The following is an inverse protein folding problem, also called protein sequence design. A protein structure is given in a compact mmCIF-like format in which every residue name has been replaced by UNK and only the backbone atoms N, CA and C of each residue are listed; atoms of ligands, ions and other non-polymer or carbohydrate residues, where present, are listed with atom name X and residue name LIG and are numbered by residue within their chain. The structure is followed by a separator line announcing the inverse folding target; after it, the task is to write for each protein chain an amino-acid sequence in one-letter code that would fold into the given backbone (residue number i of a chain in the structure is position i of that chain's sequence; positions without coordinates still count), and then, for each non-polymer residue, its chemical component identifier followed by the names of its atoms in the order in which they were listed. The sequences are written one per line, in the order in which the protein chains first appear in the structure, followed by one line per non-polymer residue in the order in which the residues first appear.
data_IF_876854534549
#
_entry.id   IF_876854534549
#
_cell.length_a   1.000
_cell.length_b   1.000
_cell.length_c   1.000
_cell.angle_alpha   90.00
_cell.angle_beta   90.00
_cell.angle_gamma   90.00
#
_symmetry.space_group_name_H-M   'P 1'
#
loop_
_entity.id
_entity.type
_entity.pdbx_description
1 polymer ?
#
# COMPACT_ATOMS: atom_id res chain seq x y z
N UNK A 1 11.19 0.13 29.69
CA UNK A 1 10.26 -0.92 28.77
C UNK A 1 11.42 -0.43 27.29
N UNK A 2 11.67 -1.15 26.45
CA UNK A 2 12.42 -1.11 25.11
C UNK A 2 10.98 -0.86 24.22
N UNK A 3 11.58 -0.14 22.79
CA UNK A 3 10.37 0.24 22.37
C UNK A 3 9.34 -0.77 21.51
N UNK A 4 10.35 -2.05 21.53
CA UNK A 4 9.54 -3.24 20.79
C UNK A 4 8.30 -3.43 21.86
N UNK A 5 8.66 -3.36 23.16
CA UNK A 5 7.74 -4.57 24.25
C UNK A 5 6.52 -3.15 24.06
N UNK A 6 6.30 -2.14 24.23
CA UNK A 6 5.74 -1.28 24.11
C UNK A 6 4.85 -1.73 23.25
N UNK A 7 5.48 -1.49 21.45
CA UNK A 7 4.93 -1.90 20.29
C UNK A 7 4.02 -3.10 20.85
N UNK A 8 4.72 -4.31 21.32
CA UNK A 8 3.88 -5.59 21.22
C UNK A 8 2.65 -5.44 22.15
N UNK A 9 3.01 -4.53 23.05
CA UNK A 9 1.93 -4.80 24.45
C UNK A 9 0.64 -3.61 23.56
N UNK A 10 0.85 -2.76 22.62
CA UNK A 10 -0.45 -1.78 22.22
C UNK A 10 -1.03 -2.57 20.79
N UNK A 11 0.09 -3.82 20.22
CA UNK A 11 -1.09 -4.48 19.63
C UNK A 11 -1.62 -5.73 19.82
N UNK A 12 -0.99 -6.65 21.25
CA UNK A 12 -1.84 -7.47 21.70
C UNK A 12 -3.40 -6.79 22.24
N UNK A 13 -3.25 -5.11 22.81
CA UNK A 13 -4.65 -4.56 22.96
C UNK A 13 -4.93 -4.32 21.72
N UNK A 14 -4.82 -4.10 21.00
CA UNK A 14 -5.31 -3.68 19.49
C UNK A 14 -6.12 -5.45 19.65
N UNK A 15 -5.60 -6.06 19.40
CA UNK A 15 -6.02 -7.50 18.84
C UNK A 15 -7.19 -7.83 19.78
N UNK A 16 -7.00 -7.67 21.09
CA UNK A 16 -8.12 -7.77 21.91
C UNK A 16 -9.50 -7.35 21.36
N UNK A 17 -9.13 -6.32 21.33
CA UNK A 17 -10.23 -4.67 21.04
C UNK A 17 -11.20 -5.29 19.95
N UNK A 18 -10.22 -5.99 18.72
CA UNK A 18 -10.85 -6.13 17.58
C UNK A 18 -11.40 -7.32 17.65
N UNK A 19 -10.68 -8.54 18.68
CA UNK A 19 -11.36 -9.51 18.65
C UNK A 19 -13.02 -9.54 19.65
N UNK A 20 -12.94 -8.32 20.57
CA UNK A 20 -14.49 -7.79 21.23
C UNK A 20 -15.52 -7.47 20.21
N UNK A 21 -15.16 -6.23 18.96
CA UNK A 21 -15.86 -6.07 17.79
C UNK A 21 -16.65 -7.49 16.92
N UNK A 22 -15.70 -8.62 16.87
CA UNK A 22 -16.03 -9.49 15.99
C UNK A 22 -16.99 -10.83 16.87
N UNK A 23 -16.78 -11.11 17.94
CA UNK A 23 -17.65 -11.19 18.92
C UNK A 23 -18.74 -10.53 19.18
N UNK A 24 -18.71 -9.72 19.15
CA UNK A 24 -20.65 -8.77 19.47
C UNK A 24 -21.03 -8.94 17.35
N UNK A 25 -20.19 -8.43 16.55
CA UNK A 25 -20.94 -9.49 15.87
C UNK A 25 -21.30 -10.75 15.44
N UNK A 26 -20.76 -11.67 16.10
CA UNK A 26 -21.02 -13.18 15.68
C UNK A 26 -22.22 -13.17 16.82
N UNK A 27 -22.25 -12.80 18.09
CA UNK A 27 -23.20 -12.61 19.02
C UNK A 27 -24.60 -12.01 18.82
N UNK A 28 -24.98 -11.19 17.29
CA UNK A 28 -25.62 -10.41 17.61
C UNK A 28 -26.13 -11.33 16.11
N UNK A 29 -25.52 -12.36 15.98
CA UNK A 29 -26.31 -13.64 14.49
C UNK A 29 -26.20 -12.70 13.06
N UNK A 30 -25.28 -11.37 13.20
CA UNK A 30 -25.37 -11.16 11.62
C UNK A 30 -24.03 -11.86 11.16
N UNK A 31 -23.33 -12.32 11.46
CA UNK A 31 -21.39 -12.62 11.25
C UNK A 31 -21.74 -13.08 9.58
N UNK A 32 -22.49 -13.87 9.14
CA UNK A 32 -22.67 -14.15 7.55
C UNK A 32 -23.50 -12.68 7.02
N UNK A 33 -23.94 -11.98 6.94
CA UNK A 33 -24.04 -11.04 6.44
C UNK A 33 -23.36 -9.86 6.44
N UNK A 34 -21.92 -9.96 7.57
CA UNK A 34 -21.25 -8.56 7.90
C UNK A 34 -20.07 -8.84 7.21
N UNK A 35 -19.46 -8.10 6.34
CA UNK A 35 -18.09 -8.22 5.83
C UNK A 35 -17.09 -7.46 7.26
N UNK A 36 -15.56 -8.05 7.38
CA UNK A 36 -14.55 -7.49 8.36
C UNK A 36 -13.56 -7.41 7.59
N UNK A 37 -13.09 -6.01 7.65
CA UNK A 37 -11.86 -6.24 7.16
C UNK A 37 -11.34 -5.44 8.06
N UNK A 38 -9.56 -6.02 8.25
CA UNK A 38 -8.80 -5.41 9.17
C UNK A 38 -7.28 -5.11 7.90
N UNK A 39 -6.95 -4.29 8.07
CA UNK A 39 -5.93 -3.61 7.42
C UNK A 39 -5.05 -2.21 8.45
N UNK A 40 -4.35 -2.16 7.94
CA UNK A 40 -3.33 -1.01 8.36
C UNK A 40 -3.32 0.08 7.50
N UNK A 41 -3.22 0.92 7.73
CA UNK A 41 -2.88 2.42 6.80
C UNK A 41 -1.64 2.14 5.81
N UNK A 42 -0.81 2.43 6.54
CA UNK A 42 0.58 2.59 6.42
C UNK A 42 1.05 1.38 6.93
N UNK A 43 2.33 1.27 6.54
CA UNK A 43 4.12 1.02 7.12
C UNK A 43 4.14 1.56 9.04
N UNK A 44 4.71 1.00 9.68
CA UNK A 44 4.82 1.05 11.28
C UNK A 44 5.87 2.19 11.08
N UNK A 45 5.60 2.89 12.19
CA UNK A 45 6.47 4.25 12.53
C UNK A 45 7.82 4.24 13.31
N UNK A 46 8.67 4.90 12.94
CA UNK A 46 9.71 5.24 13.47
C UNK A 46 10.16 6.78 14.10
N UNK A 47 9.01 7.25 14.51
CA UNK A 47 8.84 8.61 14.93
C UNK A 47 9.00 8.63 16.10
N UNK A 48 9.93 10.00 16.98
CA UNK A 48 10.34 9.89 18.37
C UNK A 48 8.69 9.48 19.22
N UNK A 49 7.62 10.37 18.64
CA UNK A 49 6.46 10.34 19.72
C UNK A 49 5.83 8.35 19.24
N UNK A 50 6.04 7.60 18.45
CA UNK A 50 6.35 6.31 18.95
C UNK A 50 7.36 5.65 19.32
N UNK A 51 7.93 6.31 20.57
CA UNK A 51 9.86 5.62 20.87
C UNK A 51 10.70 5.04 20.22
N UNK A 52 10.89 5.88 19.03
CA UNK A 52 11.85 5.58 18.36
C UNK A 52 11.07 4.35 17.35
N UNK A 53 9.63 3.94 17.39
CA UNK A 53 9.61 2.78 16.96
C UNK A 53 9.71 1.34 17.00
N UNK A 54 8.78 0.63 17.42
CA UNK A 54 9.12 -1.23 17.42
C UNK A 54 8.41 -1.65 16.68
N UNK A 55 8.00 -1.33 16.01
CA UNK A 55 7.13 -2.17 14.43
C UNK A 55 8.11 -2.89 13.48
N UNK A 56 8.30 -3.63 12.28
CA UNK A 56 9.41 -4.01 11.72
C UNK A 56 8.30 -4.46 10.44
N UNK A 57 8.51 -4.05 8.95
CA UNK A 57 7.92 -4.70 8.11
C UNK A 57 8.69 -5.96 7.33
N UNK A 58 9.53 -6.53 8.53
CA UNK A 58 9.98 -8.00 8.18
C UNK A 58 10.78 -7.56 6.78
N UNK A 59 11.15 -8.36 5.78
CA UNK A 59 12.31 -8.59 5.37
C UNK A 59 11.99 -7.05 3.90
N UNK A 60 10.78 -6.60 4.03
CA UNK A 60 10.40 -5.30 3.34
C UNK A 60 11.34 -3.76 3.90
N UNK A 61 11.88 -2.98 3.14
CA UNK A 61 12.59 -2.17 3.95
C UNK A 61 11.83 -0.48 3.67
N UNK A 62 11.63 0.42 4.40
CA UNK A 62 10.99 1.34 4.76
C UNK A 62 9.95 1.57 6.11
N UNK A 63 8.98 1.94 6.16
CA UNK A 63 8.90 2.42 6.72
C UNK A 63 7.42 3.70 6.44
N UNK A 64 6.59 4.06 7.74
CA UNK A 64 5.79 5.41 7.49
C UNK A 64 6.13 6.64 6.52
N UNK A 65 5.92 6.81 5.63
CA UNK A 65 6.05 7.95 5.30
C UNK A 65 6.77 7.77 3.76
N UNK A 66 7.46 6.49 3.54
CA UNK A 66 8.27 5.86 2.78
C UNK A 66 7.44 4.76 1.51
N UNK A 67 7.80 5.73 0.55
CA UNK A 67 7.21 4.68 -1.28
C UNK A 67 7.62 3.27 -1.16
N UNK A 68 8.76 3.20 -0.14
CA UNK A 68 9.26 1.72 -0.30
C UNK A 68 8.35 0.93 0.16
N UNK A 69 8.83 -0.40 -0.08
CA UNK A 69 7.75 -1.89 -0.07
C UNK A 69 7.35 -1.89 1.92
N UNK A 70 8.52 -1.74 2.65
CA UNK A 70 7.87 -1.80 4.17
C UNK A 70 7.37 -0.14 4.72
N UNK A 71 6.67 0.49 3.63
CA UNK A 71 5.68 1.75 4.09
C UNK A 71 4.52 1.37 3.33
N UNK A 72 4.39 0.92 1.89
CA UNK A 72 3.12 0.66 1.72
C UNK A 72 2.73 -0.44 1.28
N UNK A 73 3.50 -1.76 1.52
CA UNK A 73 2.86 -2.83 1.76
C UNK A 73 2.41 -3.85 3.18
N UNK A 74 1.49 -3.51 3.68
CA UNK A 74 0.70 -3.94 4.86
C UNK A 74 -0.11 -4.22 5.11
N UNK A 75 -0.36 -5.80 6.42
CA UNK A 75 -1.27 -6.69 6.79
C UNK A 75 -2.83 -6.19 6.08
N UNK A 76 -3.58 -7.31 5.71
CA UNK A 76 -5.08 -6.82 5.21
C UNK A 76 -5.62 -8.12 5.15
N UNK A 77 -6.45 -8.06 6.21
CA UNK A 77 -7.21 -9.16 6.15
C UNK A 77 -8.71 -8.71 5.92
N UNK A 78 -9.23 -9.86 5.57
CA UNK A 78 -11.01 -9.80 5.20
C UNK A 78 -11.75 -10.98 5.29
N UNK A 79 -13.01 -10.82 5.88
CA UNK A 79 -13.38 -11.87 6.55
C UNK A 79 -14.83 -11.71 6.02
N UNK A 80 -15.40 -13.02 5.26
CA UNK A 80 -17.12 -12.90 5.17
C UNK A 80 -17.64 -14.47 4.89
N UNK A 81 -18.21 -14.79 6.16
CA UNK A 81 -17.82 -16.53 6.14
C UNK A 81 -19.07 -16.97 5.18
N UNK A 82 -19.17 -18.12 4.11
CA UNK A 82 -19.92 -18.27 3.70
C UNK A 82 -19.91 -18.19 2.62
N UNK A 83 -19.21 -16.84 1.94
CA UNK A 83 -18.98 -16.01 0.76
C UNK A 83 -17.59 -16.14 0.06
N UNK A 84 -16.57 -15.63 1.06
CA UNK A 84 -15.33 -15.94 0.99
C UNK A 84 -14.40 -17.32 1.06
N UNK A 85 -13.81 -17.32 0.59
CA UNK A 85 -12.69 -18.34 0.82
C UNK A 85 -12.12 -18.39 2.12
N UNK A 86 -11.59 -19.90 2.77
CA UNK A 86 -11.22 -19.38 4.46
C UNK A 86 -9.83 -19.88 4.23
N UNK A 87 -8.77 -19.08 5.34
CA UNK A 87 -7.62 -19.63 5.15
C UNK A 87 -6.70 -19.39 4.00
N UNK A 88 -6.90 -18.64 3.20
CA UNK A 88 -6.52 -18.43 1.49
C UNK A 88 -5.58 -17.25 2.09
N UNK A 89 -4.23 -17.27 0.91
CA UNK A 89 -3.69 -16.15 1.02
C UNK A 89 -3.46 -15.25 -0.72
N UNK A 90 -3.38 -13.82 -0.84
CA UNK A 90 -3.19 -13.28 -2.17
C UNK A 90 -2.18 -12.71 -2.21
N UNK A 91 -1.01 -13.00 -3.44
CA UNK A 91 -0.51 -12.09 -3.41
C UNK A 91 -0.37 -11.18 -4.53
N UNK A 92 -1.65 -10.94 -5.25
CA UNK A 92 -1.46 -10.25 -6.26
C UNK A 92 -1.94 -8.70 -5.65
N UNK A 93 -1.10 -7.73 -6.50
CA UNK A 93 -1.39 -6.77 -6.02
C UNK A 93 -2.24 -5.68 -6.32
N UNK A 94 -2.79 -5.24 -5.19
CA UNK A 94 -4.07 -4.43 -4.69
C UNK A 94 -3.56 -3.53 -3.95
N UNK A 95 -4.78 -2.45 -3.97
CA UNK A 95 -4.31 -1.28 -3.16
C UNK A 95 -5.80 -0.99 -2.10
N UNK A 96 -5.34 -0.16 -1.29
CA UNK A 96 -6.21 0.09 -0.01
C UNK A 96 -7.60 1.39 -0.74
N UNK A 97 -7.42 2.08 -2.48
CA UNK A 97 -8.58 2.08 -2.98
C UNK A 97 -9.08 1.73 -3.42
N UNK A 98 -8.90 0.11 -3.70
CA UNK A 98 -9.60 -1.06 -4.28
C UNK A 98 -10.94 -1.27 -3.25
N UNK A 99 -10.95 -1.14 -1.98
CA UNK A 99 -11.99 -1.40 -0.98
C UNK A 99 -13.46 -0.81 -1.54
N UNK A 100 -13.35 0.35 -1.76
CA UNK A 100 -14.75 1.11 -2.15
C UNK A 100 -15.26 0.76 -3.62
N UNK A 101 -14.76 0.65 -4.58
CA UNK A 101 -15.52 -0.43 -5.61
C UNK A 101 -15.86 -1.71 -5.17
N UNK A 102 -14.69 -2.34 -4.73
CA UNK A 102 -15.27 -3.70 -4.27
C UNK A 102 -16.82 -3.72 -3.60
N UNK A 103 -16.60 -2.94 -2.28
CA UNK A 103 -17.87 -2.86 -1.37
C UNK A 103 -18.75 -2.55 -2.03
N UNK A 104 -19.25 -1.32 -2.76
CA UNK A 104 -20.39 -0.40 -3.86
C UNK A 104 -20.57 -1.78 -4.58
N UNK A 105 -19.79 -2.62 -5.24
CA UNK A 105 -20.21 -4.03 -6.03
C UNK A 105 -21.01 -4.88 -5.42
N UNK A 106 -20.56 -5.33 -3.94
CA UNK A 106 -21.24 -6.18 -3.59
C UNK A 106 -22.60 -6.10 -2.45
N UNK A 107 -22.60 -4.87 -2.04
CA UNK A 107 -23.54 -4.30 -1.66
C UNK A 107 -24.51 -3.47 -2.67
N UNK A 108 -24.40 -4.00 -3.92
CA UNK A 108 -25.26 -3.39 -5.55
C UNK A 108 -25.60 -2.02 -5.09
N UNK A 109 -24.68 -1.08 -4.20
CA UNK A 109 -24.76 0.33 -4.37
C UNK A 109 -24.12 1.08 -5.75
N UNK A 110 -24.88 1.35 -6.72
CA UNK A 110 -24.30 2.11 -7.79
C UNK A 110 -23.44 3.70 -7.19
N UNK A 111 -22.31 3.04 -8.19
CA UNK A 111 -21.45 4.18 -8.09
C UNK A 111 -21.76 5.57 -9.20
N UNK A 112 -21.38 6.73 -8.76
CA UNK A 112 -21.48 7.53 -9.96
C UNK A 112 -20.57 7.60 -11.30
N UNK A 113 -21.93 7.60 -12.48
CA UNK A 113 -20.77 7.06 -13.86
C UNK A 113 -19.73 8.27 -14.11
N UNK A 114 -19.50 9.23 -13.38
CA UNK A 114 -18.63 10.60 -13.65
C UNK A 114 -17.31 10.17 -12.89
N UNK A 115 -17.93 9.46 -11.92
CA UNK A 115 -16.65 9.23 -10.58
C UNK A 115 -15.56 8.76 -11.08
N UNK A 116 -14.31 9.12 -11.15
CA UNK A 116 -12.94 9.03 -11.36
C UNK A 116 -12.49 8.35 -9.86
N UNK A 117 -12.29 6.96 -10.11
CA UNK A 117 -11.47 5.95 -8.85
C UNK A 117 -10.08 5.74 -9.40
N UNK A 118 -9.32 5.88 -8.56
CA UNK A 118 -7.88 4.96 -8.71
C UNK A 118 -8.17 3.26 -8.31
N UNK A 119 -8.87 3.03 -7.72
CA UNK A 119 -9.17 1.98 -7.13
C UNK A 119 -10.04 0.90 -8.28
N UNK A 120 -10.22 -0.20 -8.17
CA UNK A 120 -10.44 -0.96 -8.85
C UNK A 120 -11.35 -2.27 -7.88
N UNK A 121 -12.53 -2.99 -8.49
CA UNK A 121 -12.87 -4.13 -8.35
C UNK A 121 -12.14 -5.27 -8.06
N UNK A 122 -11.75 -5.67 -7.02
CA UNK A 122 -10.65 -6.92 -6.40
C UNK A 122 -11.37 -8.03 -6.01
N UNK A 123 -12.95 -8.52 -6.14
CA UNK A 123 -13.38 -9.18 -5.75
C UNK A 123 -13.13 -10.42 -6.50
N UNK A 124 -12.56 -10.59 -7.61
CA UNK A 124 -11.89 -11.46 -8.49
C UNK A 124 -10.83 -12.07 -7.66
N UNK A 125 -9.25 -11.39 -7.60
CA UNK A 125 -8.51 -11.46 -6.63
C UNK A 125 -8.79 -12.45 -5.55
N UNK A 126 -9.86 -11.92 -4.83
CA UNK A 126 -10.36 -12.47 -3.63
C UNK A 126 -10.83 -13.63 -3.49
N UNK A 127 -11.40 -13.81 -4.75
CA UNK A 127 -11.98 -15.30 -4.67
C UNK A 127 -10.82 -16.17 -5.21
N UNK A 128 -10.21 -15.70 -6.03
CA UNK A 128 -9.10 -16.26 -6.46
C UNK A 128 -7.98 -16.15 -6.65
N UNK A 129 -6.81 -17.24 -6.14
CA UNK A 129 -5.12 -16.97 -6.74
C UNK A 129 -4.92 -16.87 -7.67
N UNK A 130 -5.70 -17.45 -9.00
CA UNK A 130 -5.42 -17.37 -10.60
C UNK A 130 -5.46 -16.01 -10.95
N UNK A 131 -6.49 -15.33 -10.53
CA UNK A 131 -7.17 -14.03 -10.99
C UNK A 131 -5.67 -12.70 -11.22
N UNK A 132 -5.63 -12.38 -11.84
CA UNK A 132 -4.91 -11.21 -12.24
C UNK A 132 -5.07 -10.11 -11.44
N UNK A 133 -3.94 -9.05 -10.84
CA UNK A 133 -3.96 -7.76 -10.43
C UNK A 133 -5.19 -7.25 -11.36
N UNK A 134 -6.27 -6.07 -11.11
CA UNK A 134 -7.02 -5.19 -12.40
C UNK A 134 -6.10 -4.22 -12.54
N UNK A 135 -4.77 -4.10 -11.70
CA UNK A 135 -3.92 -3.02 -11.61
C UNK A 135 -2.73 -3.69 -12.91
N UNK A 136 -2.62 -2.82 -13.59
CA UNK A 136 -1.37 -2.71 -14.78
C UNK A 136 -0.31 -1.90 -14.00
N UNK A 137 -0.39 -1.07 -13.64
CA UNK A 137 0.09 -0.05 -12.71
C UNK A 137 -0.29 0.82 -11.52
N UNK A 138 0.53 1.17 -10.88
CA UNK A 138 0.24 2.49 -9.94
C UNK A 138 1.08 3.60 -9.56
N UNK A 139 0.38 4.44 -9.24
CA UNK A 139 1.29 5.90 -9.18
C UNK A 139 1.22 6.32 -7.79
N UNK A 140 2.14 6.71 -6.99
CA UNK A 140 2.05 7.11 -5.51
C UNK A 140 2.63 8.15 -5.08
N UNK A 141 2.31 9.42 -4.95
CA UNK A 141 2.80 11.01 -4.77
C UNK A 141 2.40 11.68 -3.50
N UNK A 142 3.45 12.27 -3.00
CA UNK A 142 2.83 13.42 -2.08
C UNK A 142 2.76 15.05 -3.30
N UNK A 143 2.46 15.96 -2.79
CA UNK A 143 1.68 17.30 -3.45
C UNK A 143 3.30 17.74 -4.09
N UNK A 144 2.87 17.37 -5.54
CA UNK A 144 3.89 17.70 -6.32
C UNK A 144 3.76 18.94 -7.09
N UNK A 145 2.48 19.67 -7.03
CA UNK A 145 1.85 20.93 -7.15
C UNK A 145 2.35 22.39 -6.43
N UNK A 146 2.89 21.99 -5.31
CA UNK A 146 3.82 22.32 -4.47
C UNK A 146 5.43 22.36 -4.32
N UNK A 147 5.50 20.95 -5.09
CA UNK A 147 7.03 20.85 -4.75
C UNK A 147 7.29 20.19 -6.32
N UNK A 148 7.85 20.44 -6.92
CA UNK A 148 7.79 19.88 -8.00
C UNK A 148 9.04 18.48 -7.81
N UNK A 149 9.44 18.70 -7.19
CA UNK A 149 10.27 17.62 -6.48
C UNK A 149 10.10 16.95 -5.31
N UNK A 150 8.50 16.79 -5.02
CA UNK A 150 8.49 15.47 -4.23
C UNK A 150 8.16 14.58 -4.86
N UNK A 151 8.59 13.42 -3.26
CA UNK A 151 8.93 12.51 -3.78
C UNK A 151 7.61 11.48 -4.18
N UNK A 152 8.22 10.17 -5.64
CA UNK A 152 6.88 9.65 -5.97
C UNK A 152 7.54 8.64 -6.08
N UNK A 153 6.58 7.26 -5.76
CA UNK A 153 6.86 6.07 -6.91
C UNK A 153 5.63 5.63 -7.83
N UNK A 154 6.53 5.02 -8.97
CA UNK A 154 5.04 4.24 -9.95
C UNK A 154 5.67 2.61 -9.56
N UNK A 155 4.55 1.79 -9.98
CA UNK A 155 4.65 0.21 -9.87
C UNK A 155 4.13 0.04 -11.56
N UNK A 156 4.75 -0.96 -12.14
CA UNK A 156 4.18 -1.85 -13.23
C UNK A 156 4.54 -3.20 -13.32
N UNK A 157 3.98 -3.96 -13.12
CA UNK A 157 3.75 -5.51 -12.63
C UNK A 157 5.12 -5.24 -11.30
N UNK A 158 6.31 -6.53 -11.66
CA UNK A 158 7.36 -6.09 -10.95
C UNK A 158 8.39 -5.03 -10.36
N UNK A 159 8.04 -4.25 -11.70
CA UNK A 159 8.69 -3.09 -11.89
C UNK A 159 8.94 -1.68 -10.99
N UNK A 160 9.52 -1.46 -10.45
CA UNK A 160 9.49 0.15 -9.26
C UNK A 160 10.19 1.06 -9.35
N UNK A 161 9.96 2.08 -9.70
CA UNK A 161 10.97 3.00 -9.98
C UNK A 161 10.43 4.26 -8.72
N UNK A 162 11.28 4.41 -8.12
CA UNK A 162 11.08 5.58 -6.92
C UNK A 162 11.88 6.70 -7.32
N UNK A 163 11.52 8.04 -7.08
CA UNK A 163 12.25 9.67 -7.16
C UNK A 163 12.15 10.05 -5.92
N UNK A 164 13.66 10.29 -5.19
CA UNK A 164 13.91 10.48 -3.52
C UNK A 164 13.44 9.62 -2.96
N UNK A 165 13.81 8.47 -2.80
CA UNK A 165 12.74 7.16 -1.64
C UNK A 165 13.49 8.24 -0.64
N UNK A 166 12.37 8.18 0.41
CA UNK A 166 12.93 8.54 2.03
C UNK A 166 12.85 7.12 2.60
N UNK A 167 13.74 7.12 3.18
CA UNK A 167 14.25 6.14 4.02
C UNK A 167 15.22 6.91 5.47
N UNK A 168 14.48 7.18 6.16
CA UNK A 168 15.16 7.55 7.50
C UNK A 168 15.91 6.91 8.55
N UNK A 169 16.02 5.69 8.10
CA UNK A 169 16.13 4.44 9.34
C UNK A 169 17.71 3.83 8.48
N UNK A 170 17.43 3.58 7.19
CA UNK A 170 18.68 2.98 6.42
C UNK A 170 19.93 3.64 5.75
N UNK A 171 20.97 3.55 5.99
CA UNK A 171 21.98 4.39 5.88
C UNK A 171 22.41 4.05 4.42
N UNK A 172 22.19 4.96 3.09
CA UNK A 172 22.28 4.47 1.68
C UNK A 172 24.11 4.05 1.70
N UNK A 173 24.11 2.87 0.87
CA UNK A 173 25.53 2.53 0.19
C UNK A 173 26.25 4.41 -0.13
N UNK A 174 27.11 4.85 0.87
CA UNK A 174 27.70 6.44 0.66
C UNK A 174 26.72 7.31 0.89
N UNK A 175 26.14 7.00 1.83
CA UNK A 175 25.56 8.26 2.89
C UNK A 175 24.37 8.99 2.03
N UNK A 176 23.80 8.60 1.06
CA UNK A 176 22.57 9.94 0.64
C UNK A 176 21.99 9.40 -0.33
N UNK A 177 20.50 8.80 -0.19
CA UNK A 177 19.73 8.69 -1.12
C UNK A 177 20.10 9.17 -2.82
N UNK A 178 19.69 7.83 -3.27
CA UNK A 178 19.89 8.26 -4.50
C UNK A 178 18.99 9.11 -5.22
N UNK A 179 18.66 9.69 -6.44
CA UNK A 179 17.64 10.72 -7.29
C UNK A 179 16.72 9.40 -7.50
N UNK A 180 16.85 8.73 -7.88
CA UNK A 180 16.28 7.37 -8.48
C UNK A 180 16.43 6.02 -7.59
N UNK A 181 15.79 5.38 -8.12
CA UNK A 181 15.72 3.70 -7.03
C UNK A 181 14.61 2.91 -8.19
N UNK A 182 15.44 1.79 -9.01
CA UNK A 182 14.54 0.83 -10.02
C UNK A 182 14.94 -0.41 -9.19
N UNK A 183 13.77 -1.11 -9.26
CA UNK A 183 14.22 -2.32 -8.41
C UNK A 183 13.09 -3.23 -9.27
N UNK A 184 13.15 -4.90 -9.45
CA UNK A 184 12.40 -5.51 -9.76
C UNK A 184 12.00 -5.95 -8.30
N UNK A 185 10.34 -6.17 -7.98
CA UNK A 185 10.30 -6.72 -6.72
C UNK A 185 10.21 -8.01 -6.71
N UNK A 186 9.85 -8.75 -8.05
CA UNK A 186 10.23 -10.51 -7.72
C UNK A 186 11.18 -10.49 -6.99
N UNK A 187 12.56 -10.05 -7.59
CA UNK A 187 13.75 -10.44 -7.29
C UNK A 187 14.53 -10.25 -5.99
N UNK A 188 14.13 -8.85 -5.68
CA UNK A 188 14.60 -8.53 -4.38
C UNK A 188 13.21 -7.35 -3.98
N UNK A 189 12.76 -7.76 -3.18
CA UNK A 189 11.65 -7.32 -2.33
C UNK A 189 12.11 -6.06 -1.28
N UNK A 190 12.96 -6.20 -0.99
CA UNK A 190 13.57 -5.59 0.08
C UNK A 190 14.27 -4.29 -0.46
N UNK A 191 14.23 -4.20 -1.82
CA UNK A 191 14.78 -3.08 -2.67
C UNK A 191 15.88 -2.78 -2.34
N UNK A 192 16.90 -3.03 -1.89
CA UNK A 192 18.40 -3.18 -1.89
C UNK A 192 19.32 -3.07 -2.73
N UNK A 193 18.80 -3.30 -4.21
CA UNK A 193 19.91 -3.10 -5.57
C UNK A 193 19.22 -2.28 -6.05
N UNK A 194 20.00 -0.85 -6.58
CA UNK A 194 19.31 -0.28 -7.59
C UNK A 194 19.91 0.13 -9.28
N UNK A 195 19.16 -0.42 -9.65
CA UNK A 195 18.66 -1.06 -10.89
C UNK A 195 19.00 -0.14 -12.39
N UNK A 196 19.37 0.98 -11.85
CA UNK A 196 18.96 2.30 -13.09
C UNK A 196 20.48 2.43 -14.01
N UNK A 197 21.58 1.66 -13.85
CA UNK A 197 22.16 1.40 -14.46
C UNK A 197 22.38 0.43 -15.77
N UNK A 198 22.43 -0.24 -14.99
CA UNK A 198 21.81 -1.70 -15.83
C UNK A 198 20.83 -2.21 -16.74
N UNK A 199 19.23 -1.38 -16.54
CA UNK A 199 18.33 -1.40 -16.88
C UNK A 199 17.95 0.05 -17.36
N UNK A 200 18.39 0.71 -18.10
CA UNK A 200 18.22 1.98 -18.74
C UNK A 200 16.92 2.18 -19.92
N UNK A 201 16.36 0.80 -20.63
CA UNK A 201 15.55 0.88 -20.90
C UNK A 201 13.84 0.81 -20.01
N UNK A 202 14.16 0.39 -18.82
CA UNK A 202 12.96 -0.18 -17.90
C UNK A 202 12.86 1.27 -17.13
N UNK A 203 14.36 2.02 -16.94
CA UNK A 203 14.05 3.30 -16.12
C UNK A 203 13.33 4.24 -17.20
N UNK A 204 13.51 4.23 -18.69
CA UNK A 204 13.00 5.45 -19.36
C UNK A 204 11.43 4.93 -19.47
N UNK A 205 11.14 4.03 -20.04
CA UNK A 205 9.58 3.67 -19.40
C UNK A 205 8.80 3.75 -17.99
N UNK A 206 9.61 3.68 -17.11
CA UNK A 206 8.52 3.79 -15.76
C UNK A 206 8.83 5.62 -15.64
N UNK A 207 9.70 6.11 -15.98
CA UNK A 207 10.05 8.01 -15.85
C UNK A 207 8.96 7.93 -16.75
N UNK A 208 8.51 7.58 -18.07
CA UNK A 208 7.88 8.33 -18.81
C UNK A 208 6.41 7.65 -18.77
N UNK A 209 5.79 6.47 -17.93
CA UNK A 209 4.60 6.29 -17.22
C UNK A 209 4.17 7.36 -15.93
N UNK A 210 5.36 7.61 -15.25
CA UNK A 210 5.26 8.29 -14.62
C UNK A 210 4.90 9.59 -14.13
N UNK A 211 5.28 10.56 -15.81
CA UNK A 211 5.36 11.82 -16.48
C UNK A 211 3.45 12.08 -16.85
N UNK A 212 3.19 10.85 -17.26
CA UNK A 212 2.07 10.69 -17.66
C UNK A 212 0.98 11.07 -16.01
N UNK A 213 1.37 9.86 -15.65
CA UNK A 213 0.49 10.09 -13.94
C UNK A 213 0.61 11.51 -13.30
N UNK A 214 1.24 11.81 -13.41
CA UNK A 214 1.35 13.89 -13.05
C UNK A 214 0.91 14.68 -13.46
N UNK A 215 0.55 14.26 -15.15
CA UNK A 215 -0.22 15.18 -15.81
C UNK A 215 -1.68 15.26 -16.10
N UNK A 216 -1.57 13.77 -15.79
CA UNK A 216 -3.36 13.78 -15.39
C UNK A 216 -3.67 14.13 -13.96
N UNK A 217 -2.78 13.75 -13.10
CA UNK A 217 -3.27 14.36 -11.96
C UNK A 217 -3.72 15.81 -11.17
N UNK A 218 -2.61 16.79 -12.12
CA UNK A 218 -2.04 17.81 -11.81
C UNK A 218 -3.29 18.64 -11.71
N UNK A 219 -4.42 18.74 -12.66
CA UNK A 219 -5.17 19.48 -12.27
C UNK A 219 -6.59 19.57 -11.38
N UNK A 220 -6.33 18.18 -10.64
CA UNK A 220 -6.87 18.02 -9.74
C UNK A 220 -6.30 18.41 -8.61
N UNK A 221 -5.27 18.41 -8.23
CA UNK A 221 -4.39 19.01 -7.39
C UNK A 221 -4.02 20.40 -7.12
N UNK A 222 -4.67 21.47 -8.74
CA UNK A 222 -5.11 22.45 -8.89
C UNK A 222 -6.36 23.03 -8.46
N UNK A 223 -7.52 22.27 -8.35
CA UNK A 223 -8.67 22.42 -8.12
C UNK A 223 -8.97 22.25 -6.60
N UNK A 224 -8.07 21.34 -5.90
CA UNK A 224 -8.74 21.40 -4.32
C UNK A 224 -7.56 22.57 -3.79
N UNK A 225 -7.26 23.72 -4.33
CA UNK A 225 -6.58 24.87 -3.86
C UNK A 225 -7.23 25.73 -3.69
N UNK A 226 -8.26 25.81 -4.40
CA UNK A 226 -9.48 26.79 -4.63
C UNK A 226 -10.47 26.45 -3.59
#
# INVERSE_FOLDING_TARGET
PHPRDKYAAFLSTMDELIGQVVSEVDLSGKRKDTIIIVQSDHGHSVEERTFGGGGSSGPFRGHKFSFLEGGLRVPSIISWPSTLPEGETRDQFVTGCDWYPTLAKWAKAPLPADMRLDGRDISRVIHSSEAPSPHKAFFWTQDFSRNKNAPWAVRSGDWKLLHRPLDQVTSWKGGKAPGYLLVNLAEDPGEATNLIDSEPTRLAELKELARRYREDLLPDFLKARK
#
